data_IF_714449573484
#
_entry.id   IF_714449573484
#
_cell.length_a   1.000
_cell.length_b   1.000
_cell.length_c   1.000
_cell.angle_alpha   90.00
_cell.angle_beta   90.00
_cell.angle_gamma   90.00
#
_symmetry.space_group_name_H-M   'P 1'
#
loop_
_entity.id
_entity.type
_entity.pdbx_description
1 polymer ?
#
# COMPACT_ATOMS: atom_id res chain seq x y z
N UNK A 1 59.49 -12.11 6.02
CA UNK A 1 57.97 -12.87 6.99
C UNK A 1 56.95 -12.21 6.62
N UNK A 2 56.25 -12.93 5.76
CA UNK A 2 54.68 -12.46 5.19
C UNK A 2 53.65 -12.87 6.45
N UNK A 3 52.87 -12.34 6.69
CA UNK A 3 51.68 -12.57 7.38
C UNK A 3 50.77 -12.30 6.35
N UNK A 4 49.68 -13.45 5.97
CA UNK A 4 48.64 -13.13 4.49
C UNK A 4 47.63 -13.21 5.75
N UNK A 5 46.88 -12.07 6.06
CA UNK A 5 45.63 -12.03 6.62
C UNK A 5 44.59 -12.59 5.38
N UNK A 6 44.08 -13.60 5.52
CA UNK A 6 43.24 -13.64 4.39
C UNK A 6 41.74 -13.29 5.05
N UNK A 7 41.24 -11.88 5.02
CA UNK A 7 40.30 -11.41 5.63
C UNK A 7 38.96 -12.21 4.59
N UNK A 8 38.25 -12.79 4.94
CA UNK A 8 37.00 -13.34 3.79
C UNK A 8 36.00 -11.95 4.44
N UNK A 9 36.07 -11.10 3.43
CA UNK A 9 35.16 -10.14 3.57
C UNK A 9 34.16 -10.70 2.92
N UNK A 10 32.72 -11.48 3.66
CA UNK A 10 31.76 -12.13 3.06
C UNK A 10 30.72 -10.74 2.65
N UNK A 11 31.08 -9.92 1.56
CA UNK A 11 30.06 -9.00 0.99
C UNK A 11 28.70 -9.39 0.98
N UNK A 12 28.14 -8.61 1.66
CA UNK A 12 26.34 -8.42 1.54
C UNK A 12 26.45 -7.66 0.18
N UNK A 13 26.87 -8.67 -0.99
CA UNK A 13 26.25 -8.62 -2.51
C UNK A 13 25.27 -9.68 -2.39
N UNK A 14 24.48 -9.57 -1.56
CA UNK A 14 22.67 -10.46 -1.66
C UNK A 14 22.40 -9.29 -2.89
N UNK A 15 22.09 -9.52 -3.94
CA UNK A 15 21.55 -8.78 -4.86
C UNK A 15 20.26 -8.96 -4.46
N UNK A 16 19.65 -7.79 -4.04
CA UNK A 16 18.37 -7.44 -3.21
C UNK A 16 17.54 -7.44 -4.66
N UNK A 17 16.76 -8.34 -5.22
CA UNK A 17 15.99 -8.41 -6.46
C UNK A 17 15.10 -7.60 -6.27
N UNK A 18 15.08 -5.83 -6.05
CA UNK A 18 13.61 -5.50 -5.36
C UNK A 18 12.78 -5.36 -6.41
N UNK A 19 13.12 -5.87 -7.73
CA UNK A 19 11.58 -5.93 -8.73
C UNK A 19 10.74 -6.43 -7.72
N UNK A 20 10.99 -8.14 -7.28
CA UNK A 20 10.26 -8.75 -6.71
C UNK A 20 10.23 -8.73 -5.62
N UNK A 21 10.20 -7.48 -4.88
CA UNK A 21 10.20 -7.23 -3.35
C UNK A 21 8.64 -6.99 -2.61
N UNK A 22 8.19 -7.33 -2.17
CA UNK A 22 6.61 -7.46 -1.29
C UNK A 22 6.10 -5.88 -1.28
N UNK A 23 6.67 -4.54 -1.17
CA UNK A 23 6.44 -3.39 -1.23
C UNK A 23 5.98 -3.32 -3.29
N UNK A 24 7.57 -3.31 -4.07
CA UNK A 24 7.13 -3.37 -5.51
C UNK A 24 6.27 -3.92 -5.92
N UNK A 25 5.36 -5.27 -5.75
CA UNK A 25 5.15 -6.50 -6.00
C UNK A 25 3.41 -5.69 -5.39
N UNK A 26 3.31 -5.83 -4.40
CA UNK A 26 2.02 -4.68 -3.75
C UNK A 26 1.44 -3.68 -4.62
N UNK A 27 2.42 -2.35 -4.84
CA UNK A 27 2.40 -1.25 -5.59
C UNK A 27 2.20 -1.10 -7.10
N UNK A 28 2.71 -2.53 -7.87
CA UNK A 28 2.29 -2.67 -9.19
C UNK A 28 1.51 -3.40 -9.42
N UNK A 29 0.48 -3.98 -8.26
CA UNK A 29 0.07 -5.44 -8.82
C UNK A 29 -1.60 -4.31 -9.38
N UNK A 30 -2.21 -4.56 -10.46
CA UNK A 30 -3.12 -4.38 -11.01
C UNK A 30 -4.68 -4.45 -9.73
N UNK A 31 -4.67 -5.80 -9.62
CA UNK A 31 -5.94 -6.19 -8.44
C UNK A 31 -5.54 -5.63 -7.33
N UNK A 32 -6.92 -5.20 -6.53
CA UNK A 32 -6.79 -4.23 -5.82
C UNK A 32 -6.79 -5.49 -4.19
N UNK A 33 -5.66 -4.62 -3.14
CA UNK A 33 -5.76 -5.62 -1.97
C UNK A 33 -6.05 -4.58 -0.99
N UNK A 34 -6.76 -5.46 -0.66
CA UNK A 34 -7.32 -4.91 1.02
C UNK A 34 -6.43 -5.71 2.23
N UNK A 35 -5.85 -4.66 3.03
CA UNK A 35 -5.27 -5.05 4.39
C UNK A 35 -6.40 -4.95 5.27
N UNK A 36 -6.41 -6.83 5.86
CA UNK A 36 -7.16 -7.02 7.43
C UNK A 36 -6.03 -6.32 8.38
N UNK A 37 -5.96 -5.69 8.81
CA UNK A 37 -5.39 -5.11 9.96
C UNK A 37 -5.87 -5.55 11.33
N UNK A 38 -4.98 -7.27 11.91
CA UNK A 38 -5.68 -8.14 13.01
C UNK A 38 -5.08 -7.84 14.07
N UNK A 39 -4.00 -7.16 14.14
CA UNK A 39 -3.18 -6.15 15.47
C UNK A 39 -1.87 -5.35 14.84
N UNK A 40 -1.03 -5.39 16.08
CA UNK A 40 0.28 -4.62 16.16
C UNK A 40 1.12 -4.76 14.39
N UNK A 41 1.38 -3.32 13.41
CA UNK A 41 2.27 -3.93 12.37
C UNK A 41 3.02 -2.66 12.63
N UNK A 42 4.55 -3.09 12.86
CA UNK A 42 5.51 -1.78 12.72
C UNK A 42 6.63 -2.59 12.28
N UNK A 43 7.45 -1.27 12.15
CA UNK A 43 8.51 -1.17 10.50
C UNK A 43 7.83 -1.35 9.44
N UNK A 44 8.71 -2.51 8.56
CA UNK A 44 8.36 -3.19 7.76
C UNK A 44 6.61 -3.66 7.35
N UNK A 45 5.83 -4.35 8.81
CA UNK A 45 4.76 -4.87 8.55
C UNK A 45 4.01 -3.53 8.14
N UNK A 46 4.31 -2.37 9.04
CA UNK A 46 3.88 -1.18 9.01
C UNK A 46 3.71 -0.30 7.29
N UNK A 47 4.55 -0.74 6.62
CA UNK A 47 4.80 0.22 5.51
C UNK A 47 4.19 -1.36 4.20
N UNK A 48 4.31 -2.80 4.81
CA UNK A 48 3.05 -3.28 3.79
C UNK A 48 1.85 -3.18 4.10
N UNK A 49 1.56 -2.72 5.02
CA UNK A 49 -0.07 -2.38 5.20
C UNK A 49 -0.38 -1.13 4.99
N UNK A 50 0.43 0.09 4.68
CA UNK A 50 0.74 0.97 3.91
C UNK A 50 0.44 1.00 2.49
N UNK A 51 1.19 -0.33 1.77
CA UNK A 51 1.02 -0.27 0.66
C UNK A 51 0.15 -1.31 -0.02
N UNK A 52 -1.08 -1.46 0.35
CA UNK A 52 -2.00 -2.11 0.15
C UNK A 52 -3.09 -0.73 -0.27
N UNK A 53 -3.85 -0.96 -0.57
CA UNK A 53 -5.37 -0.16 -1.72
C UNK A 53 -5.95 0.31 -0.07
N UNK A 54 -6.64 -0.25 0.40
CA UNK A 54 -7.41 0.00 1.54
C UNK A 54 -7.20 -0.80 2.66
N UNK A 55 -7.39 -0.22 3.84
CA UNK A 55 -7.01 -1.05 5.44
C UNK A 55 -8.36 -1.21 6.16
N UNK A 56 -8.57 -2.21 6.44
CA UNK A 56 -9.63 -2.25 7.82
C UNK A 56 -8.82 -2.98 9.15
N UNK A 57 -9.02 -2.45 9.75
CA UNK A 57 -8.08 -2.38 11.11
C UNK A 57 -8.88 -3.23 12.12
N UNK A 58 -8.67 -3.90 12.92
CA UNK A 58 -9.23 -4.51 14.77
C UNK A 58 -9.41 -3.14 15.56
N UNK A 59 -9.80 -2.78 16.26
CA UNK A 59 -10.07 -2.07 16.90
C UNK A 59 -8.62 -2.14 18.38
N UNK A 60 -7.65 -3.61 18.34
CA UNK A 60 -6.67 -3.47 18.99
C UNK A 60 -5.77 -3.39 18.23
N UNK A 61 -5.99 -3.29 16.99
CA UNK A 61 -4.98 -3.01 16.07
C UNK A 61 -3.77 -1.74 15.99
N UNK A 62 -2.07 -1.67 15.91
CA UNK A 62 -1.31 -1.14 15.89
C UNK A 62 -0.44 -0.56 15.02
N UNK A 63 -0.42 0.83 14.47
CA UNK A 63 0.01 1.02 13.10
C UNK A 63 1.55 1.73 13.81
N UNK A 64 3.44 1.13 14.01
CA UNK A 64 4.21 1.88 14.38
C UNK A 64 5.51 1.75 13.01
N UNK A 65 6.12 3.32 13.43
CA UNK A 65 6.45 3.90 12.35
C UNK A 65 8.12 4.08 13.49
N UNK A 66 8.42 2.64 14.07
CA UNK A 66 9.60 2.70 15.10
C UNK A 66 10.91 2.87 14.26
N UNK A 67 11.13 3.08 13.34
CA UNK A 67 12.34 2.82 12.16
C UNK A 67 13.52 3.88 12.71
N UNK A 68 12.97 5.36 13.08
CA UNK A 68 14.29 5.88 13.41
C UNK A 68 14.45 5.98 15.30
N UNK A 69 13.71 5.35 15.93
CA UNK A 69 14.29 4.50 16.84
C UNK A 69 14.86 3.59 17.12
N UNK A 70 15.24 2.70 15.90
CA UNK A 70 16.25 1.72 15.88
C UNK A 70 17.40 2.31 15.10
N UNK A 71 17.60 3.73 14.28
CA UNK A 71 18.58 4.19 13.66
C UNK A 71 18.71 3.89 12.18
N UNK A 72 16.74 3.29 11.57
CA UNK A 72 17.10 3.03 9.80
C UNK A 72 15.69 4.03 9.97
N UNK A 73 15.31 4.04 8.43
CA UNK A 73 14.49 4.51 8.10
C UNK A 73 13.40 3.52 7.07
N UNK A 74 11.97 4.30 6.62
CA UNK A 74 11.24 3.35 6.55
C UNK A 74 11.62 2.76 5.32
N UNK A 75 12.17 1.65 4.64
CA UNK A 75 13.19 1.18 3.69
C UNK A 75 12.25 0.84 2.18
N UNK A 76 10.70 -0.09 3.08
CA UNK A 76 9.74 -0.46 2.31
C UNK A 76 8.07 -0.10 1.68
N UNK A 77 8.98 1.56 1.49
CA UNK A 77 7.71 2.25 0.98
C UNK A 77 7.28 3.47 2.47
N UNK A 78 7.23 3.42 3.34
CA UNK A 78 7.03 4.64 4.16
C UNK A 78 6.96 5.46 4.05
N UNK A 79 8.62 5.96 3.77
CA UNK A 79 8.92 7.27 3.28
C UNK A 79 7.86 7.82 2.06
N UNK A 80 7.75 7.50 0.82
CA UNK A 80 6.83 7.50 -0.12
C UNK A 80 5.35 7.63 0.13
N UNK A 81 4.81 6.27 0.63
CA UNK A 81 3.36 6.38 1.18
C UNK A 81 2.60 7.34 2.21
N UNK A 82 3.48 7.47 3.54
CA UNK A 82 2.96 8.31 4.55
C UNK A 82 3.06 10.00 3.96
N UNK A 83 3.56 10.83 3.44
CA UNK A 83 3.26 11.67 3.09
C UNK A 83 1.99 12.03 1.84
N UNK A 84 2.14 10.97 1.26
CA UNK A 84 0.63 10.72 0.36
C UNK A 84 -0.59 10.66 0.80
N UNK A 85 -0.16 9.65 2.16
CA UNK A 85 -1.78 9.43 2.47
C UNK A 85 -2.21 10.26 3.30
N UNK A 86 -1.62 10.76 4.53
CA UNK A 86 -1.66 11.68 5.41
C UNK A 86 -1.00 12.89 5.26
N UNK A 87 -0.31 13.37 4.38
CA UNK A 87 0.53 15.02 4.21
C UNK A 87 1.78 14.88 4.98
N UNK A 88 2.31 15.61 4.32
CA UNK A 88 4.17 16.04 4.82
C UNK A 88 4.11 16.23 6.28
N UNK A 89 3.25 17.24 7.39
CA UNK A 89 3.18 17.13 8.23
C UNK A 89 3.01 16.48 9.25
N UNK A 90 1.82 15.25 9.20
CA UNK A 90 1.43 14.19 10.20
C UNK A 90 2.44 13.26 9.52
N UNK A 91 2.66 13.02 8.65
CA UNK A 91 3.61 11.63 8.21
C UNK A 91 5.27 12.43 8.50
N UNK A 92 5.50 13.80 8.73
CA UNK A 92 6.58 14.04 9.52
C UNK A 92 6.94 13.82 11.00
N UNK A 93 5.72 14.02 11.50
CA UNK A 93 5.68 13.66 12.97
C UNK A 93 5.47 12.33 13.47
N UNK A 94 4.88 11.31 12.69
CA UNK A 94 5.06 9.81 12.50
C UNK A 94 6.11 9.37 12.63
N UNK A 95 6.85 9.65 11.26
CA UNK A 95 8.01 9.13 11.26
C UNK A 95 8.97 9.47 12.19
N UNK A 96 9.51 11.02 12.49
CA UNK A 96 10.50 11.08 13.67
C UNK A 96 10.81 10.99 14.38
N UNK A 97 9.19 10.66 15.12
CA UNK A 97 8.82 10.77 16.35
C UNK A 97 8.70 9.08 16.72
N UNK A 98 8.95 8.45 15.84
CA UNK A 98 8.85 6.52 15.50
C UNK A 98 7.51 6.37 16.31
N UNK A 99 6.21 7.41 16.03
CA UNK A 99 5.02 6.89 16.48
C UNK A 99 4.28 5.38 16.75
N UNK A 100 3.79 4.91 17.13
CA UNK A 100 2.78 3.87 17.62
C UNK A 100 1.29 4.69 18.10
N UNK A 101 0.64 4.62 16.65
CA UNK A 101 -0.79 4.76 16.56
C UNK A 101 -1.74 3.93 16.74
N UNK A 102 -2.88 4.16 17.95
CA UNK A 102 -4.10 3.23 17.76
C UNK A 102 -4.50 2.82 16.29
N UNK A 103 -5.71 2.22 16.64
CA UNK A 103 -6.69 2.07 15.40
C UNK A 103 -7.28 3.25 14.98
N UNK A 104 -7.59 3.78 16.47
CA UNK A 104 -8.74 5.38 16.48
C UNK A 104 -7.66 6.50 16.19
N UNK A 105 -6.54 6.61 16.65
CA UNK A 105 -5.51 7.18 16.15
C UNK A 105 -5.12 7.23 14.27
N UNK A 106 -5.41 6.21 13.81
CA UNK A 106 -4.93 5.75 12.90
C UNK A 106 -5.81 6.32 11.61
N UNK A 107 -6.91 5.90 12.26
CA UNK A 107 -8.52 6.36 11.12
C UNK A 107 -8.38 7.87 11.65
N UNK A 108 -8.27 8.71 12.37
CA UNK A 108 -8.54 10.11 12.64
C UNK A 108 -7.15 10.64 11.39
N UNK A 109 -6.09 10.03 11.45
CA UNK A 109 -4.97 10.36 10.70
C UNK A 109 -5.45 10.15 8.88
N UNK A 110 -6.23 8.97 8.80
CA UNK A 110 -6.38 8.30 7.30
C UNK A 110 -5.61 7.73 7.08
N UNK A 111 -5.03 6.87 7.67
CA UNK A 111 -4.30 5.78 7.34
C UNK A 111 -5.19 4.74 7.53
N UNK A 112 -5.53 4.32 7.84
CA UNK A 112 -6.55 3.40 7.46
C UNK A 112 -7.97 3.77 7.54
N UNK A 113 -9.27 2.43 6.71
CA UNK A 113 -10.15 2.99 6.21
C UNK A 113 -11.61 3.16 6.95
N UNK A 114 -11.30 2.40 7.62
CA UNK A 114 -12.43 1.44 8.43
C UNK A 114 -11.87 0.78 9.81
N UNK A 115 -12.75 0.89 11.51
CA UNK A 115 -11.92 0.60 12.68
C UNK A 115 -13.55 -0.41 12.70
N UNK A 116 -12.90 -1.76 12.97
CA UNK A 116 -13.81 -2.92 13.60
C UNK A 116 -13.71 -3.02 14.68
N UNK A 117 -14.45 -4.01 15.10
CA UNK A 117 -14.24 -5.33 16.38
C UNK A 117 -13.72 -6.60 16.01
N UNK A 118 -12.49 -6.97 16.57
CA UNK A 118 -11.48 -7.96 16.49
C UNK A 118 -12.50 -9.20 15.69
N UNK A 119 -13.72 -9.51 15.97
CA UNK A 119 -14.74 -10.69 15.41
C UNK A 119 -15.36 -9.98 14.53
N UNK A 120 -15.61 -8.91 14.04
CA UNK A 120 -15.80 -8.54 12.71
C UNK A 120 -14.90 -8.10 11.97
N UNK A 121 -13.57 -8.37 12.17
CA UNK A 121 -12.47 -7.53 11.10
C UNK A 121 -12.79 -8.45 9.95
N UNK A 122 -12.73 -9.83 9.41
CA UNK A 122 -13.00 -10.91 8.77
C UNK A 122 -14.03 -11.34 7.78
N UNK A 123 -15.52 -10.62 8.87
CA UNK A 123 -16.65 -10.28 7.87
C UNK A 123 -16.86 -9.26 7.41
N UNK A 124 -16.27 -7.90 7.75
CA UNK A 124 -16.30 -6.63 7.14
C UNK A 124 -15.18 -6.58 5.78
N UNK A 125 -14.17 -7.37 6.21
CA UNK A 125 -12.96 -6.99 4.48
C UNK A 125 -13.43 -8.31 3.55
N UNK A 126 -14.19 -9.46 3.82
CA UNK A 126 -15.30 -10.46 3.11
C UNK A 126 -15.90 -9.99 2.03
N UNK A 127 -16.84 -8.75 2.95
CA UNK A 127 -18.48 -8.75 2.57
C UNK A 127 -17.49 -7.16 1.58
N UNK A 128 -16.54 -6.11 2.04
CA UNK A 128 -16.03 -5.27 1.25
C UNK A 128 -15.01 -5.83 -0.44
N UNK A 129 -14.49 -6.93 -0.13
CA UNK A 129 -14.15 -7.69 -1.38
C UNK A 129 -15.05 -8.06 -2.00
N UNK A 130 -16.04 -9.17 -1.70
CA UNK A 130 -17.14 -9.25 -2.55
C UNK A 130 -17.93 -8.19 -3.27
N UNK A 131 -18.17 -6.58 -2.60
CA UNK A 131 -18.51 -5.60 -3.09
C UNK A 131 -17.98 -5.21 -4.55
N UNK A 132 -16.34 -4.87 -4.14
CA UNK A 132 -15.01 -4.46 -5.16
C UNK A 132 -14.84 -5.56 -6.21
N UNK A 133 -15.38 -6.91 -5.91
CA UNK A 133 -15.43 -8.00 -6.80
C UNK A 133 -17.06 -8.16 -7.90
N UNK A 134 -17.83 -7.36 -7.19
CA UNK A 134 -19.23 -7.44 -8.15
C UNK A 134 -18.86 -6.20 -9.34
N UNK A 135 -17.66 -5.77 -9.45
CA UNK A 135 -17.95 -4.55 -10.28
C UNK A 135 -17.14 -5.35 -11.46
N UNK A 136 -16.81 -4.58 -12.57
CA UNK A 136 -16.23 -5.24 -13.66
C UNK A 136 -14.72 -5.10 -13.20
N UNK A 137 -13.97 -6.44 -13.64
CA UNK A 137 -13.04 -6.58 -13.26
C UNK A 137 -11.68 -5.99 -14.34
N UNK A 138 -11.82 -5.79 -15.10
CA UNK A 138 -11.04 -4.88 -15.73
C UNK A 138 -11.15 -3.28 -15.67
N UNK A 139 -12.80 -2.86 -15.37
CA UNK A 139 -12.66 -1.84 -15.06
C UNK A 139 -11.87 -1.15 -13.90
N UNK A 140 -12.01 -2.39 -12.76
CA UNK A 140 -11.06 -2.16 -11.45
C UNK A 140 -9.77 -2.03 -11.48
N UNK A 141 -9.27 -2.60 -12.02
CA UNK A 141 -7.90 -3.14 -12.45
C UNK A 141 -6.85 -1.68 -13.19
N UNK A 142 -7.81 -1.07 -14.10
CA UNK A 142 -7.67 -0.01 -15.40
C UNK A 142 -7.68 1.32 -14.63
N UNK A 143 -8.51 1.21 -13.42
CA UNK A 143 -8.78 2.41 -12.91
C UNK A 143 -7.79 2.70 -11.56
N UNK A 144 -7.47 2.01 -10.93
CA UNK A 144 -6.37 2.10 -10.14
C UNK A 144 -4.95 1.57 -10.42
N UNK A 145 -4.64 1.23 -12.03
CA UNK A 145 -3.57 1.61 -12.56
C UNK A 145 -3.40 2.98 -12.82
N UNK A 146 -4.62 3.73 -13.24
CA UNK A 146 -5.07 5.25 -13.86
C UNK A 146 -4.89 5.92 -12.63
N UNK A 147 -5.23 5.34 -11.40
CA UNK A 147 -4.89 6.48 -9.96
C UNK A 147 -3.66 6.54 -9.77
N UNK A 148 -2.74 5.02 -9.87
CA UNK A 148 -1.37 5.13 -9.54
C UNK A 148 -0.52 6.06 -10.49
N UNK A 149 -0.39 6.36 -11.83
CA UNK A 149 -0.01 6.56 -12.39
C UNK A 149 -0.15 8.25 -12.71
N UNK A 150 -1.25 8.51 -12.19
CA UNK A 150 -1.99 10.02 -11.56
C UNK A 150 -0.87 10.63 -10.89
N UNK A 151 0.31 10.11 -9.84
CA UNK A 151 0.50 9.89 -8.27
C UNK A 151 1.53 10.70 -8.91
N UNK A 152 2.13 10.63 -10.42
CA UNK A 152 3.72 11.02 -11.03
C UNK A 152 3.32 11.55 -12.28
N UNK A 153 2.39 11.78 -12.82
CA UNK A 153 2.31 12.79 -14.28
C UNK A 153 1.33 13.82 -14.21
N UNK A 154 1.52 14.79 -15.07
CA UNK A 154 0.51 15.78 -14.95
C UNK A 154 -1.20 15.45 -15.24
N UNK A 155 -1.52 15.96 -14.88
CA UNK A 155 -3.47 16.23 -14.92
C UNK A 155 -3.86 15.66 -16.52
N UNK A 156 -3.01 16.62 -17.21
CA UNK A 156 -3.29 16.25 -18.65
C UNK A 156 -2.60 15.04 -19.51
N UNK A 157 -1.87 14.67 -19.33
CA UNK A 157 -1.23 13.28 -19.18
C UNK A 157 -2.08 12.45 -18.78
N UNK A 158 -2.40 12.46 -17.49
CA UNK A 158 -3.51 11.82 -16.92
C UNK A 158 -4.76 11.56 -17.64
N UNK A 159 -5.01 12.18 -18.31
CA UNK A 159 -6.48 12.02 -18.68
C UNK A 159 -6.51 11.54 -20.31
N UNK A 160 -5.27 11.64 -20.61
CA UNK A 160 -5.04 10.99 -22.39
C UNK A 160 -4.62 9.65 -22.10
N UNK A 161 -3.76 9.52 -20.83
CA UNK A 161 -3.65 7.94 -20.38
C UNK A 161 -5.17 7.13 -20.09
N UNK A 162 -6.03 8.02 -19.34
CA UNK A 162 -7.09 7.57 -19.18
C UNK A 162 -7.89 6.81 -20.49
N UNK A 163 -8.21 7.84 -21.18
CA UNK A 163 -8.73 7.65 -22.73
C UNK A 163 -7.97 6.56 -23.48
N UNK A 164 -6.75 6.05 -23.24
CA UNK A 164 -6.18 5.44 -24.12
C UNK A 164 -6.10 3.91 -23.37
N UNK A 165 -6.83 3.77 -22.02
CA UNK A 165 -7.45 2.48 -21.07
C UNK A 165 -8.90 2.56 -21.30
N UNK A 166 -9.59 3.76 -21.28
CA UNK A 166 -10.90 3.67 -21.49
C UNK A 166 -11.45 2.78 -23.08
N UNK A 167 -10.90 2.90 -24.28
CA UNK A 167 -10.94 2.31 -25.06
C UNK A 167 -11.14 0.87 -25.62
N UNK A 168 -10.30 0.01 -25.22
CA UNK A 168 -10.83 -1.16 -25.05
C UNK A 168 -11.72 -1.94 -24.38
N UNK A 169 -12.27 -1.03 -22.92
CA UNK A 169 -13.26 -1.35 -22.07
C UNK A 169 -14.69 -1.22 -22.95
N UNK A 170 -14.74 -0.50 -23.82
CA UNK A 170 -15.86 -0.16 -24.43
C UNK A 170 -15.83 -1.60 -25.66
N UNK A 171 -15.28 -2.56 -25.41
CA UNK A 171 -15.27 -3.71 -26.69
C UNK A 171 -15.84 -4.67 -25.43
N UNK A 172 -15.33 -4.59 -23.84
CA UNK A 172 -16.46 -5.54 -23.09
C UNK A 172 -17.13 -5.77 -22.92
N UNK A 173 -17.80 -7.32 -22.78
CA UNK A 173 -19.11 -7.78 -22.05
C UNK A 173 -19.62 -6.46 -20.95
N UNK A 174 -18.80 -6.78 -19.65
CA UNK A 174 -19.57 -6.33 -18.85
C UNK A 174 -19.62 -4.49 -19.23
N UNK A 175 -19.17 -3.69 -20.28
CA UNK A 175 -19.42 -2.74 -20.49
C UNK A 175 -21.07 -2.61 -21.41
N UNK A 176 -21.13 -3.78 -22.00
CA UNK A 176 -22.31 -3.64 -22.61
C UNK A 176 -23.70 -4.12 -21.78
N UNK A 177 -23.55 -5.08 -20.62
CA UNK A 177 -24.15 -4.80 -19.55
C UNK A 177 -24.43 -4.10 -18.63
N UNK A 178 -23.19 -3.26 -18.78
CA UNK A 178 -23.59 -1.86 -17.73
C UNK A 178 -24.28 -0.43 -18.20
N UNK A 179 -24.14 -0.82 -19.91
CA UNK A 179 -25.15 0.10 -20.14
C UNK A 179 -26.77 -0.23 -20.75
N UNK A 180 -27.02 -1.90 -20.58
CA UNK A 180 -28.54 -1.92 -20.60
C UNK A 180 -29.62 -2.31 -19.11
N UNK A 181 -28.34 -1.97 -17.96
CA UNK A 181 -28.64 -2.13 -16.71
C UNK A 181 -29.45 -0.54 -16.53
#
# INVERSE_FOLDING_TARGET
TGIGGNGGGGGLSARFDLANSPPIVLHTTDKPVICALNGPAAGYGMDLALGCDIRIASSEAKLAAVFTRRGILPESGGSWLLPRLIGWAKAAEVAFRGMTLSAAEALEMGLVNRVVEPDELVPATNELAAEIAANAPLAVQATKRMMRLGLEESFEANVHHVFLQLLPLFQTEDFREGVRS
#
